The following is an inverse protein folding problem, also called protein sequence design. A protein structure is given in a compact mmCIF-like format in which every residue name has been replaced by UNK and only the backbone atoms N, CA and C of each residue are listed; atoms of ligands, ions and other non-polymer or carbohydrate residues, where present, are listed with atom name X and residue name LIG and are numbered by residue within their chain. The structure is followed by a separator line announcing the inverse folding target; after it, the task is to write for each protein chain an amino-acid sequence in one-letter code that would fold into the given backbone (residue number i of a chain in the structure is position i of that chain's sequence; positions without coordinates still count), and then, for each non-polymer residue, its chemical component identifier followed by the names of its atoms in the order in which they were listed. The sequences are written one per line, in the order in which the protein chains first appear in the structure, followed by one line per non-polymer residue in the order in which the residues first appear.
data_IF_243169009746
#
_entry.id   IF_243169009746
#
_cell.length_a   1.000
_cell.length_b   1.000
_cell.length_c   1.000
_cell.angle_alpha   90.00
_cell.angle_beta   90.00
_cell.angle_gamma   90.00
#
_symmetry.space_group_name_H-M   'P 1'
#
loop_
_entity.id
_entity.type
_entity.pdbx_description
1 polymer ?
#
# COMPACT_ATOMS: atom_id res chain seq x y z
N UNK A 1 34.21 9.31 1.55
CA UNK A 1 33.75 8.19 2.63
C UNK A 1 32.07 8.22 2.65
N UNK A 2 31.46 6.89 1.81
CA UNK A 2 30.08 7.43 2.07
C UNK A 2 29.56 6.72 3.40
N UNK A 3 28.84 7.59 3.70
CA UNK A 3 27.90 6.90 5.26
C UNK A 3 27.03 6.04 4.87
N UNK A 4 27.17 5.01 5.61
CA UNK A 4 25.47 3.96 4.86
C UNK A 4 24.41 4.71 5.67
N UNK A 5 23.53 5.30 4.35
CA UNK A 5 22.24 5.88 4.77
C UNK A 5 21.66 4.90 5.06
N UNK A 6 20.63 5.05 6.23
CA UNK A 6 19.70 3.89 6.73
C UNK A 6 18.54 3.86 5.86
N UNK A 7 18.69 2.94 4.87
CA UNK A 7 17.83 2.97 4.17
C UNK A 7 16.35 2.49 4.71
N UNK A 8 15.17 2.55 4.98
CA UNK A 8 14.09 2.37 5.51
C UNK A 8 13.66 1.26 5.00
N UNK A 9 13.76 -0.13 4.98
CA UNK A 9 13.26 -0.87 3.84
C UNK A 9 12.04 -1.60 4.20
N UNK A 10 11.12 -0.91 4.87
CA UNK A 10 9.52 -1.31 5.44
C UNK A 10 8.59 -1.91 4.29
N UNK A 11 8.22 -3.02 3.90
CA UNK A 11 7.63 -3.54 3.12
C UNK A 11 5.97 -4.51 3.57
N UNK A 12 5.12 -4.11 2.74
CA UNK A 12 4.14 -5.40 2.85
C UNK A 12 3.95 -6.33 1.86
N UNK A 13 3.93 -7.67 2.77
CA UNK A 13 4.77 -8.79 1.62
C UNK A 13 4.16 -9.62 2.22
N UNK A 14 4.27 -10.94 1.31
CA UNK A 14 3.35 -12.12 2.05
C UNK A 14 3.97 -13.09 2.92
N UNK A 15 2.96 -14.08 3.57
CA UNK A 15 3.30 -14.93 4.84
C UNK A 15 3.89 -15.58 4.21
N UNK A 16 5.28 -16.14 5.23
CA UNK A 16 5.61 -17.87 4.66
C UNK A 16 5.19 -18.78 5.56
N UNK A 17 4.41 -18.87 6.68
CA UNK A 17 4.02 -19.35 6.68
C UNK A 17 2.64 -20.56 6.99
N UNK A 18 2.13 -20.63 5.60
CA UNK A 18 1.31 -21.22 5.14
C UNK A 18 1.53 -22.29 4.29
N UNK A 19 2.83 -22.57 3.98
CA UNK A 19 3.22 -23.53 2.80
C UNK A 19 2.58 -25.29 3.10
N UNK A 20 1.69 -25.47 4.16
CA UNK A 20 1.83 -26.73 4.86
C UNK A 20 0.08 -26.69 3.91
N UNK A 21 -0.01 -27.93 3.02
CA UNK A 21 -1.69 -28.79 2.45
C UNK A 21 -1.81 -27.70 1.61
N UNK A 22 -1.82 -28.33 0.32
CA UNK A 22 -2.84 -28.92 -0.77
C UNK A 22 -3.70 -27.49 -0.79
N UNK A 23 -3.99 -26.80 -1.73
CA UNK A 23 -4.61 -26.01 -2.23
C UNK A 23 -4.25 -24.73 -3.11
N UNK A 24 -4.25 -25.25 -4.65
CA UNK A 24 -3.15 -24.05 -5.25
C UNK A 24 -3.76 -22.71 -5.79
N UNK A 25 -4.58 -22.63 -4.77
CA UNK A 25 -5.92 -20.85 -5.54
C UNK A 25 -5.81 -20.12 -4.63
N UNK A 26 -5.33 -19.97 -3.48
CA UNK A 26 -5.10 -18.94 -2.34
C UNK A 26 -4.34 -17.88 -2.28
N UNK A 27 -3.87 -17.09 -2.97
CA UNK A 27 -1.98 -17.02 -2.93
C UNK A 27 -1.68 -15.65 -3.05
N UNK A 28 -2.75 -14.98 -2.94
CA UNK A 28 -2.22 -13.24 -2.90
C UNK A 28 -3.75 -12.62 -2.20
N UNK A 29 -4.44 -12.80 -1.42
CA UNK A 29 -5.38 -12.60 -0.58
C UNK A 29 -4.92 -12.14 0.88
N UNK A 30 -3.85 -12.24 1.05
CA UNK A 30 -2.83 -12.03 1.80
C UNK A 30 -1.73 -10.76 2.35
N UNK A 31 -1.43 -10.00 0.78
CA UNK A 31 -0.86 -8.63 0.77
C UNK A 31 -1.37 -7.27 1.26
N UNK A 32 -3.44 -7.54 0.64
CA UNK A 32 -3.92 -6.41 0.61
C UNK A 32 -5.15 -6.56 0.67
N UNK A 33 -5.83 -6.05 1.32
CA UNK A 33 -7.34 -5.76 1.76
C UNK A 33 -7.99 -4.87 0.92
N UNK A 34 -9.40 -4.90 0.17
CA UNK A 34 -10.59 -3.77 0.42
C UNK A 34 -11.74 -4.37 0.53
N UNK A 35 -11.98 -3.09 1.47
CA UNK A 35 -13.31 -3.47 1.85
C UNK A 35 -14.45 -2.06 0.80
N UNK A 36 -15.51 -2.75 0.61
CA UNK A 36 -16.38 -1.75 0.10
C UNK A 36 -17.38 -1.76 1.20
N UNK A 37 -18.06 -0.58 1.45
CA UNK A 37 -19.02 0.11 1.91
C UNK A 37 -20.37 0.21 1.18
N UNK A 38 -21.55 -0.22 1.50
CA UNK A 38 -22.74 -0.36 1.05
C UNK A 38 -23.69 0.74 1.46
N UNK A 39 -24.70 1.45 0.64
CA UNK A 39 -25.09 2.67 0.55
C UNK A 39 -26.12 2.38 2.05
N UNK A 40 -26.05 1.39 2.97
CA UNK A 40 -26.84 1.15 3.92
C UNK A 40 -25.98 1.03 5.27
N UNK A 41 -24.81 1.66 5.63
CA UNK A 41 -23.90 1.47 6.34
C UNK A 41 -23.86 -0.30 6.83
N UNK A 42 -24.30 -1.19 6.17
CA UNK A 42 -24.57 -2.18 6.50
C UNK A 42 -22.72 -2.83 6.45
N UNK A 43 -22.05 -3.52 7.21
CA UNK A 43 -20.76 -3.98 6.70
C UNK A 43 -20.69 -5.24 6.07
N UNK A 44 -20.87 -5.31 4.68
CA UNK A 44 -20.27 -6.60 4.22
C UNK A 44 -18.95 -6.95 4.58
N UNK A 45 -18.73 -8.01 4.99
CA UNK A 45 -17.45 -8.67 5.48
C UNK A 45 -16.79 -8.76 3.88
N UNK A 46 -15.80 -8.18 3.26
CA UNK A 46 -14.47 -8.81 2.63
C UNK A 46 -14.75 -9.68 1.09
N UNK A 47 -16.21 -10.20 0.85
CA UNK A 47 -16.21 -11.45 0.30
C UNK A 47 -16.47 -11.45 -1.55
N UNK A 48 -16.08 -10.69 -2.03
CA UNK A 48 -15.51 -10.44 -3.77
C UNK A 48 -14.02 -9.98 -4.18
N UNK A 49 -13.63 -9.34 -3.35
CA UNK A 49 -12.05 -9.13 -3.58
C UNK A 49 -11.33 -10.35 -3.10
N UNK A 50 -11.76 -11.18 -2.44
CA UNK A 50 -11.01 -12.72 -2.09
C UNK A 50 -10.63 -13.42 -3.72
N UNK A 51 -11.65 -13.17 -4.68
CA UNK A 51 -12.32 -13.71 -5.96
C UNK A 51 -11.25 -13.30 -6.88
N UNK A 52 -11.23 -11.79 -6.85
CA UNK A 52 -10.38 -11.04 -8.33
C UNK A 52 -9.20 -11.13 -8.15
N UNK A 53 -8.70 -11.75 -7.28
CA UNK A 53 -7.12 -11.92 -7.61
C UNK A 53 -6.61 -13.24 -8.08
N UNK A 54 -6.15 -13.07 -9.42
CA UNK A 54 -5.64 -13.94 -10.47
C UNK A 54 -4.28 -14.23 -9.85
N UNK A 55 -3.78 -15.81 -9.44
CA UNK A 55 -2.29 -15.68 -8.66
C UNK A 55 -1.03 -15.16 -9.34
N UNK A 56 -0.55 -14.75 -8.50
CA UNK A 56 0.81 -14.34 -9.15
C UNK A 56 1.91 -15.61 -8.55
N UNK A 57 2.04 -16.54 -9.32
CA UNK A 57 3.15 -18.01 -9.00
C UNK A 57 4.23 -17.47 -7.77
N UNK A 58 4.06 -18.29 -6.52
CA UNK A 58 4.70 -18.25 -5.73
C UNK A 58 6.31 -17.83 -6.09
N UNK A 59 7.38 -16.79 -5.37
CA UNK A 59 8.49 -16.78 -4.67
C UNK A 59 8.86 -18.10 -4.26
N UNK A 60 10.19 -18.96 -4.89
CA UNK A 60 10.17 -20.23 -4.25
C UNK A 60 10.98 -19.44 -3.20
N UNK A 61 10.74 -19.87 -1.79
CA UNK A 61 12.09 -19.41 -0.71
C UNK A 61 13.32 -19.89 0.04
N UNK A 62 13.82 -20.60 -1.51
CA UNK A 62 15.15 -21.54 -1.11
C UNK A 62 16.10 -20.75 -1.37
N UNK A 63 17.42 -20.49 0.29
CA UNK A 63 18.28 -19.41 -0.24
C UNK A 63 19.45 -20.02 -1.48
N UNK A 64 18.91 -21.19 -2.36
CA UNK A 64 20.01 -21.28 -3.33
C UNK A 64 19.20 -20.48 -4.56
N UNK A 65 18.04 -19.64 -4.80
CA UNK A 65 17.27 -18.89 -5.63
C UNK A 65 18.01 -17.96 -6.29
N UNK A 66 19.38 -17.52 -5.82
CA UNK A 66 19.82 -16.23 -6.39
C UNK A 66 19.87 -16.48 -8.08
N UNK A 67 19.49 -17.72 -8.16
CA UNK A 67 20.01 -18.12 -9.67
C UNK A 67 18.67 -17.86 -10.59
N UNK A 68 17.67 -17.51 -9.96
CA UNK A 68 16.21 -17.44 -10.75
C UNK A 68 15.67 -15.30 -10.58
N UNK A 69 16.34 -14.99 -10.28
CA UNK A 69 15.90 -13.23 -10.79
C UNK A 69 16.46 -13.24 -12.31
N UNK A 70 15.52 -12.18 -12.33
CA UNK A 70 15.78 -11.93 -13.86
C UNK A 70 17.32 -10.96 -13.71
N UNK A 71 17.84 -10.43 -14.50
CA UNK A 71 19.10 -9.45 -14.46
C UNK A 71 18.73 -7.95 -14.34
N UNK A 72 17.16 -8.10 -14.72
CA UNK A 72 16.71 -6.30 -14.60
C UNK A 72 15.49 -6.69 -14.61
N UNK A 73 15.09 -6.02 -13.38
CA UNK A 73 13.32 -6.16 -13.00
C UNK A 73 13.30 -4.06 -12.98
N UNK A 74 11.93 -4.01 -14.38
CA UNK A 74 11.30 -3.07 -13.82
C UNK A 74 9.71 -2.87 -13.98
N UNK A 75 9.33 -2.61 -12.80
CA UNK A 75 7.51 -2.43 -12.60
C UNK A 75 7.02 -1.20 -13.29
N UNK A 76 7.60 -0.12 -13.91
CA UNK A 76 6.95 0.21 -14.89
C UNK A 76 6.89 -0.25 -16.21
N UNK A 77 7.59 -1.77 -16.62
CA UNK A 77 7.54 -2.18 -17.87
C UNK A 77 7.96 -3.61 -17.59
N UNK A 78 6.78 -4.08 -16.73
CA UNK A 78 6.96 -5.64 -16.38
C UNK A 78 5.53 -6.39 -17.24
N UNK A 79 6.03 -7.42 -18.18
CA UNK A 79 5.38 -7.84 -19.24
C UNK A 79 4.32 -7.40 -19.76
N UNK A 80 4.97 -5.81 -20.66
CA UNK A 80 4.04 -5.13 -21.25
C UNK A 80 2.88 -3.96 -20.73
N UNK A 81 3.30 -3.64 -19.01
CA UNK A 81 2.47 -3.61 -18.37
C UNK A 81 3.18 -2.06 -17.04
N UNK A 82 3.02 -1.25 -17.14
CA UNK A 82 2.93 -0.80 -16.10
C UNK A 82 2.58 -1.02 -15.05
N UNK A 83 3.34 -1.07 -13.78
CA UNK A 83 2.73 -0.97 -12.45
C UNK A 83 2.54 0.15 -11.38
N UNK A 84 3.60 1.36 -11.91
CA UNK A 84 4.32 2.24 -11.44
C UNK A 84 2.93 3.23 -11.13
N UNK A 85 2.34 3.99 -10.74
CA UNK A 85 1.18 5.23 -10.50
C UNK A 85 2.63 6.10 -11.24
N UNK A 86 2.31 7.74 -11.80
CA UNK A 86 2.62 8.70 -12.18
C UNK A 86 3.57 9.29 -11.38
N UNK A 87 4.55 9.76 -11.46
CA UNK A 87 5.16 10.90 -10.57
C UNK A 87 4.37 11.91 -9.95
N UNK A 88 4.57 11.60 -9.04
CA UNK A 88 3.39 13.16 -7.72
C UNK A 88 4.54 13.69 -7.15
N UNK A 89 4.34 15.12 -7.00
CA UNK A 89 4.71 15.85 -6.28
C UNK A 89 4.37 16.32 -4.97
N UNK A 90 4.94 15.79 -4.07
CA UNK A 90 4.61 16.40 -2.12
C UNK A 90 4.67 17.82 -1.94
N UNK A 91 5.29 18.79 -2.79
CA UNK A 91 5.27 20.35 -2.45
C UNK A 91 6.08 20.57 -1.35
N UNK A 92 5.90 21.41 -0.67
CA UNK A 92 6.60 21.81 0.48
C UNK A 92 6.35 21.14 2.20
N UNK A 93 5.29 19.91 1.40
CA UNK A 93 4.83 19.15 3.26
C UNK A 93 6.04 18.00 2.91
N UNK A 94 6.62 17.97 4.12
CA UNK A 94 7.23 16.58 4.58
C UNK A 94 7.05 15.51 4.53
N UNK A 95 5.87 15.20 3.72
CA UNK A 95 5.10 14.01 3.74
C UNK A 95 5.95 12.73 2.83
N UNK A 96 6.93 12.78 2.74
CA UNK A 96 7.71 11.71 1.80
C UNK A 96 6.96 10.31 2.24
N UNK A 97 7.56 10.01 3.14
CA UNK A 97 7.14 8.71 3.79
C UNK A 97 5.32 7.87 3.08
N UNK A 98 4.71 9.11 3.18
CA UNK A 98 3.48 8.52 2.81
C UNK A 98 3.62 8.26 1.44
N UNK A 99 4.16 9.35 0.46
CA UNK A 99 4.01 9.09 -1.20
C UNK A 99 4.93 7.92 -1.47
N UNK A 100 5.71 7.44 -0.57
CA UNK A 100 6.89 6.49 -0.70
C UNK A 100 6.23 5.28 -0.61
N UNK A 101 5.36 4.98 0.58
CA UNK A 101 4.59 3.66 0.98
C UNK A 101 3.45 3.53 -0.07
N UNK A 102 2.63 4.76 0.28
CA UNK A 102 1.47 4.78 -0.86
C UNK A 102 1.65 4.49 -2.41
N UNK A 103 2.66 5.09 -2.95
CA UNK A 103 3.40 4.28 -4.32
C UNK A 103 3.57 2.63 -4.10
N UNK A 104 4.28 2.49 -3.23
CA UNK A 104 4.36 0.96 -3.24
C UNK A 104 3.41 0.36 -3.11
N UNK A 105 2.30 0.61 -2.15
CA UNK A 105 0.76 -0.50 -2.20
C UNK A 105 0.38 -0.18 -3.20
N UNK A 106 0.09 1.00 -4.25
CA UNK A 106 -0.40 1.23 -5.33
C UNK A 106 -0.11 0.13 -6.59
N UNK A 107 1.50 0.43 -6.25
CA UNK A 107 1.72 -0.42 -7.44
C UNK A 107 1.53 -2.09 -6.86
N UNK A 108 1.69 -2.88 -5.81
CA UNK A 108 1.12 -4.24 -5.66
C UNK A 108 0.07 -4.14 -5.30
N UNK A 109 -1.28 -3.34 -5.24
CA UNK A 109 -2.29 -3.08 -5.75
C UNK A 109 -2.93 -3.76 -7.10
N UNK A 110 -2.21 -2.59 -7.94
CA UNK A 110 -1.90 -2.67 -9.38
C UNK A 110 -1.47 -3.99 -10.33
N UNK A 111 -0.63 -4.94 -9.28
CA UNK A 111 -0.41 -6.12 -9.72
C UNK A 111 -1.16 -7.05 -8.92
N UNK A 112 -1.85 -6.68 -7.46
CA UNK A 112 -2.60 -8.13 -7.08
C UNK A 112 -3.76 -8.40 -8.06
N UNK A 113 -4.37 -7.21 -8.63
CA UNK A 113 -5.42 -7.09 -9.41
C UNK A 113 -5.54 -6.72 -10.90
N UNK A 114 -4.28 -7.18 -11.21
CA UNK A 114 -3.76 -7.08 -12.76
C UNK A 114 -4.50 -6.15 -13.38
N UNK A 115 -4.23 -4.98 -13.19
CA UNK A 115 -4.86 -3.32 -12.95
C UNK A 115 -6.20 -3.09 -13.54
N UNK A 116 -7.25 -4.02 -13.23
CA UNK A 116 -8.34 -4.09 -13.49
C UNK A 116 -9.12 -3.45 -12.32
N UNK A 117 -8.22 -2.67 -11.88
CA UNK A 117 -8.92 -1.28 -10.66
C UNK A 117 -7.83 -0.50 -10.91
N UNK A 118 -8.52 0.45 -11.06
CA UNK A 118 -7.64 1.62 -11.02
C UNK A 118 -7.87 2.31 -9.47
N UNK A 119 -6.34 2.10 -9.21
CA UNK A 119 -6.14 2.45 -7.76
C UNK A 119 -4.86 3.15 -7.53
N UNK A 120 -5.64 4.15 -7.10
CA UNK A 120 -5.05 5.42 -6.67
C UNK A 120 -4.85 6.24 -5.25
N UNK A 121 -4.05 5.84 -4.25
CA UNK A 121 -4.55 6.74 -2.90
C UNK A 121 -3.74 7.69 -2.24
N UNK A 122 -5.32 8.26 -1.50
CA UNK A 122 -4.90 9.66 -0.83
C UNK A 122 -3.89 9.93 0.09
N UNK A 123 -2.94 10.30 -1.00
CA UNK A 123 -1.67 10.91 0.37
C UNK A 123 -2.30 11.73 1.70
N UNK A 124 -3.09 13.11 1.43
CA UNK A 124 -3.73 13.33 2.04
C UNK A 124 -4.71 13.07 3.40
N UNK A 125 -4.89 12.00 3.13
CA UNK A 125 -5.52 11.13 4.27
C UNK A 125 -4.87 10.62 5.84
N UNK A 126 -3.72 10.01 4.50
CA UNK A 126 -2.00 9.67 5.78
C UNK A 126 -2.05 11.09 6.28
N UNK A 127 -1.37 12.33 5.69
CA UNK A 127 -1.09 13.23 6.08
C UNK A 127 -2.30 14.44 7.29
N UNK A 128 -3.33 14.05 7.03
CA UNK A 128 -4.42 14.52 7.73
C UNK A 128 -5.04 14.03 9.02
N UNK A 129 -4.83 12.60 9.22
CA UNK A 129 -5.74 11.18 9.74
C UNK A 129 -4.86 10.81 10.85
N UNK A 130 -3.93 10.57 9.80
CA UNK A 130 -2.86 9.15 10.76
C UNK A 130 -2.08 10.08 12.18
N UNK A 131 -2.46 9.66 13.32
CA UNK A 131 -2.22 9.93 14.39
C UNK A 131 -0.69 9.09 14.47
N UNK A 132 -0.45 8.19 13.93
CA UNK A 132 0.78 7.10 13.73
C UNK A 132 1.76 8.09 13.11
N UNK A 133 2.00 8.94 12.96
CA UNK A 133 2.64 10.49 12.06
C UNK A 133 2.52 11.56 12.18
N UNK A 134 3.24 12.57 11.57
CA UNK A 134 3.69 13.57 11.94
C UNK A 134 3.08 14.77 11.33
N UNK A 135 1.75 14.26 9.90
CA UNK A 135 1.88 15.03 9.02
C UNK A 135 2.83 15.65 7.90
N UNK A 136 2.84 17.00 7.91
CA UNK A 136 3.64 17.84 6.99
C UNK A 136 5.03 17.43 7.69
N UNK A 137 5.09 17.37 9.15
CA UNK A 137 6.54 17.16 10.02
C UNK A 137 7.40 15.80 10.04
N UNK A 138 6.55 14.82 9.00
CA UNK A 138 7.76 13.76 8.85
C UNK A 138 6.50 12.48 9.81
N UNK A 139 7.73 11.46 9.13
CA UNK A 139 6.80 9.60 9.57
C UNK A 139 7.99 8.24 9.00
N UNK A 140 7.28 7.44 8.76
CA UNK A 140 7.95 6.49 8.50
C UNK A 140 7.10 5.40 7.71
N UNK A 141 7.51 4.74 6.48
CA UNK A 141 7.10 3.93 6.08
C UNK A 141 6.13 2.86 6.99
N UNK A 142 6.80 2.56 8.23
CA UNK A 142 6.52 1.59 9.22
C UNK A 142 5.51 1.88 9.59
N UNK A 143 4.62 2.85 10.27
CA UNK A 143 3.96 3.57 10.71
C UNK A 143 2.80 4.05 9.83
N UNK A 144 3.26 4.35 8.73
CA UNK A 144 2.36 4.57 7.46
C UNK A 144 1.40 3.45 7.23
N UNK A 145 2.25 2.30 7.29
CA UNK A 145 1.90 0.93 6.53
C UNK A 145 0.89 0.41 7.73
N UNK A 146 1.14 0.57 8.80
CA UNK A 146 0.57 0.20 10.04
C UNK A 146 -0.48 0.85 10.33
N UNK A 147 -0.61 2.26 9.93
CA UNK A 147 -1.97 2.62 9.23
C UNK A 147 -2.87 2.43 9.08
N UNK A 148 -2.30 2.09 7.73
CA UNK A 148 -3.14 1.44 6.28
C UNK A 148 -4.09 -0.26 6.85
N UNK A 149 -3.23 -0.99 7.76
CA UNK A 149 -3.73 -1.99 8.12
C UNK A 149 -4.59 -2.02 9.43
N UNK A 150 -4.63 -0.66 10.17
CA UNK A 150 -5.45 -0.58 11.39
C UNK A 150 -6.58 -0.31 10.91
N UNK A 151 -6.65 1.26 10.08
CA UNK A 151 -7.25 2.15 9.80
C UNK A 151 -8.20 1.99 8.39
N UNK A 152 -7.18 1.86 7.42
CA UNK A 152 -7.19 1.62 5.94
C UNK A 152 -7.33 2.89 5.70
N UNK A 153 -7.25 3.23 4.45
CA UNK A 153 -6.98 4.48 3.53
C UNK A 153 -7.87 4.91 2.61
N UNK A 154 -8.34 6.01 2.03
CA UNK A 154 -9.04 6.17 0.69
C UNK A 154 -8.19 6.48 -0.34
N UNK A 155 -9.55 6.36 -1.49
CA UNK A 155 -8.48 6.92 -2.63
C UNK A 155 -8.57 8.29 -2.77
N UNK A 156 -7.52 8.78 -3.58
CA UNK A 156 -6.72 10.26 -3.80
C UNK A 156 -8.25 10.49 -4.73
N UNK A 157 -9.05 10.69 -5.20
CA UNK A 157 -10.28 10.94 -5.22
C UNK A 157 -11.20 11.72 -4.24
N UNK A 158 -11.27 10.78 -3.52
CA UNK A 158 -12.35 10.93 -2.24
C UNK A 158 -11.06 12.22 -1.12
N UNK A 159 -10.03 12.22 -0.91
CA UNK A 159 -9.24 13.28 -0.29
C UNK A 159 -7.89 13.71 -1.44
N UNK A 160 -8.09 14.43 -1.83
CA UNK A 160 -7.06 15.09 -3.18
C UNK A 160 -6.07 15.36 -2.33
N UNK A 161 -4.59 15.84 -2.92
CA UNK A 161 -3.69 15.92 -1.90
C UNK A 161 -3.44 17.15 -2.22
N UNK A 162 -3.72 18.36 -1.10
CA UNK A 162 -3.36 19.75 -0.73
C UNK A 162 -2.20 19.96 -0.22
N UNK A 163 -0.78 19.73 0.29
CA UNK A 163 0.15 20.03 0.88
C UNK A 163 0.31 20.72 1.77
N UNK A 164 -0.67 20.76 2.56
CA UNK A 164 -0.67 21.22 3.99
C UNK A 164 -1.74 20.33 4.87
N UNK A 165 -1.07 20.05 6.71
CA UNK A 165 -1.63 19.39 7.63
C UNK A 165 -2.54 20.44 8.48
N UNK A 166 -3.20 19.42 8.91
CA UNK A 166 -4.46 19.83 9.88
C UNK A 166 -3.86 20.49 11.18
N UNK A 167 -3.51 21.73 11.09
CA UNK A 167 -3.75 22.58 11.80
C UNK A 167 -4.42 23.95 11.14
N UNK A 168 -4.33 24.22 9.59
CA UNK A 168 -5.57 24.87 8.87
C UNK A 168 -7.34 24.41 9.25
N UNK A 169 -7.59 25.13 9.77
CA UNK A 169 -9.19 24.86 10.25
C UNK A 169 -9.73 24.68 8.86
N UNK A 170 -9.40 24.93 7.55
CA UNK A 170 -9.86 24.54 6.67
C UNK A 170 -9.68 23.03 6.11
N UNK A 171 -8.77 21.96 6.97
CA UNK A 171 -8.62 20.59 6.58
C UNK A 171 -9.03 20.04 7.39
N UNK A 172 -10.32 18.99 8.00
CA UNK A 172 -10.40 18.59 9.04
C UNK A 172 -10.53 17.32 8.09
N UNK A 173 -9.45 15.84 9.26
CA UNK A 173 -9.91 14.76 8.92
C UNK A 173 -10.93 13.91 8.40
N UNK A 174 -11.85 13.78 7.71
CA UNK A 174 -12.61 13.77 6.89
C UNK A 174 -13.37 12.56 6.08
N UNK A 175 -12.89 11.25 6.28
CA UNK A 175 -13.30 10.39 5.51
C UNK A 175 -14.48 10.11 5.07
N UNK A 176 -15.45 10.69 5.73
CA UNK A 176 -16.26 10.74 5.66
C UNK A 176 -17.52 11.22 4.04
N UNK A 177 -15.94 12.26 3.39
CA UNK A 177 -16.24 12.78 2.25
C UNK A 177 -16.41 11.78 1.16
N UNK A 178 -15.90 10.11 0.83
CA UNK A 178 -16.07 9.75 -0.05
C UNK A 178 -17.78 9.14 -0.74
N UNK A 179 -17.81 8.59 0.79
CA UNK A 179 -19.39 8.07 0.37
C UNK A 179 -20.83 8.66 0.28
N UNK A 180 -20.55 10.17 1.27
CA UNK A 180 -21.24 11.64 0.81
C UNK A 180 -21.64 12.16 0.02
N UNK A 181 -20.18 12.73 -0.96
CA UNK A 181 -19.78 13.41 -1.81
C UNK A 181 -20.02 12.33 -3.11
N UNK A 182 -20.59 11.43 -3.59
CA UNK A 182 -20.73 10.44 -4.52
C UNK A 182 -19.95 10.73 -5.34
N UNK A 183 -18.35 10.79 -4.58
CA UNK A 183 -17.27 10.95 -5.64
C UNK A 183 -16.58 9.72 -6.06
N UNK A 184 -16.67 8.35 -4.45
CA UNK A 184 -16.43 7.26 -5.19
C UNK A 184 -17.46 6.06 -4.43
N UNK A 185 -18.15 6.10 -5.43
CA UNK A 185 -19.64 5.36 -5.71
C UNK A 185 -18.88 3.77 -4.92
N UNK A 186 -18.45 3.16 -4.87
CA UNK A 186 -17.85 1.98 -4.46
C UNK A 186 -17.21 2.09 -2.75
N UNK A 187 -16.96 3.47 -2.34
CA UNK A 187 -16.40 3.56 -1.52
C UNK A 187 -15.61 2.39 -0.61
N UNK A 188 -14.22 2.42 -1.32
CA UNK A 188 -13.21 1.33 -1.54
C UNK A 188 -12.49 1.48 -0.79
N UNK A 189 -12.18 1.21 0.98
CA UNK A 189 -11.35 1.15 2.03
C UNK A 189 -10.02 0.40 1.71
N UNK A 190 -8.78 0.62 1.34
CA UNK A 190 -7.93 -0.15 1.20
C UNK A 190 -6.87 -0.07 2.32
N UNK A 191 -6.97 -1.53 3.25
CA UNK A 191 -5.66 -2.53 4.09
C UNK A 191 -4.53 -3.09 3.63
N UNK A 192 -3.65 -2.21 4.35
CA UNK A 192 -2.13 -3.36 4.25
C UNK A 192 -2.50 -4.57 5.14
N UNK A 193 -1.57 -5.87 4.41
CA UNK A 193 -1.34 -6.47 5.17
C UNK A 193 -0.16 -7.36 5.18
N UNK A 194 0.62 -7.63 5.93
CA UNK A 194 1.70 -8.79 6.49
C UNK A 194 2.93 -7.80 6.04
N UNK A 195 2.64 -6.54 6.77
CA UNK A 195 3.64 -5.66 7.08
C UNK A 195 5.09 -5.93 7.75
N UNK A 196 6.06 -5.70 6.97
CA UNK A 196 7.41 -6.21 8.28
C UNK A 196 8.58 -5.32 7.26
N UNK A 197 9.49 -5.25 8.37
CA UNK A 197 11.23 -4.81 7.81
C UNK A 197 11.42 -6.12 6.41
N UNK A 198 12.16 -5.37 5.57
CA UNK A 198 13.17 -6.65 4.80
C UNK A 198 14.35 -7.27 5.84
N UNK A 199 14.12 -8.48 5.71
CA UNK A 199 15.45 -8.86 6.81
C UNK A 199 14.40 -9.37 8.51
N UNK A 200 13.32 -9.05 8.53
CA UNK A 200 12.74 -9.14 9.41
C UNK A 200 12.36 -7.51 10.80
N UNK A 201 13.63 -7.39 10.60
CA UNK A 201 13.84 -6.47 11.83
C UNK A 201 14.45 -5.19 11.25
N UNK A 202 14.63 -3.78 12.17
CA UNK A 202 15.06 -2.34 11.30
C UNK A 202 16.50 -2.96 11.63
N UNK A 203 17.47 -2.04 10.92
CA UNK A 203 18.71 -2.73 10.55
C UNK A 203 19.81 -3.67 10.15
N UNK A 204 18.37 -4.39 9.58
CA UNK A 204 18.79 -6.17 9.07
C UNK A 204 18.69 -5.88 7.34
N UNK A 205 18.45 -4.91 6.84
CA UNK A 205 18.18 -4.80 5.65
C UNK A 205 19.60 -4.65 4.71
N UNK A 206 19.66 -5.51 3.60
CA UNK A 206 20.52 -6.15 2.57
C UNK A 206 19.85 -5.92 1.05
N UNK A 207 20.91 -5.68 0.39
CA UNK A 207 20.32 -6.07 -1.09
C UNK A 207 20.13 -7.50 -1.72
N UNK A 208 20.52 -8.53 -0.40
CA UNK A 208 19.91 -9.73 -1.30
C UNK A 208 18.80 -9.86 -0.05
N UNK A 209 17.92 -9.62 0.91
CA UNK A 209 17.23 -9.81 1.53
C UNK A 209 16.16 -9.54 1.43
#
# INVERSE_FOLDING_TARGET
VIKPQNYSCFVATKDSSSQKHSHQSTLLSQVVRIRQQDSDGVRQQSKDYEKIVTPVQPVPSDPRHIAQFPSSLDWSNYSNFDYVEPVQNQGECGSCYAFATLGMMEARYSLALNKTVDVSLSVQDIVSCSYYTQGCFGGHGSTTSQWMRDHGIVSEKCFPYQQIEVYSPEVKCSTKLCGEAGIDKDRHTFYAQNIRYVGGFYGNCSEEA
#
